data_IF_970461771400
#
_entry.id   IF_970461771400
#
_cell.length_a   1.000
_cell.length_b   1.000
_cell.length_c   1.000
_cell.angle_alpha   90.00
_cell.angle_beta   90.00
_cell.angle_gamma   90.00
#
_symmetry.space_group_name_H-M   'P 1'
#
loop_
_entity.id
_entity.type
_entity.pdbx_description
1 polymer ?
#
# COMPACT_ATOMS: atom_id res chain seq x y z
N UNK A 1 19.61 -27.85 0.34
CA UNK A 1 19.69 -26.54 0.06
C UNK A 1 21.66 -26.40 0.06
N UNK A 2 22.26 -26.65 -1.59
CA UNK A 2 23.33 -25.65 -1.80
C UNK A 2 24.03 -24.69 -0.55
N UNK A 3 24.81 -24.85 0.34
CA UNK A 3 25.57 -23.76 0.88
C UNK A 3 25.96 -22.55 -0.60
N UNK A 4 25.60 -21.44 -0.25
CA UNK A 4 25.96 -20.45 -1.28
C UNK A 4 26.85 -19.39 0.03
N UNK A 5 27.65 -19.47 -0.29
CA UNK A 5 28.61 -18.17 0.03
C UNK A 5 29.44 -16.41 -1.17
N UNK A 6 28.85 -15.33 -0.25
CA UNK A 6 28.94 -14.47 -1.35
C UNK A 6 29.45 -13.17 -0.35
N UNK A 7 30.40 -12.75 -0.97
CA UNK A 7 30.80 -11.62 -0.05
C UNK A 7 29.79 -10.18 -0.09
N UNK A 8 30.03 -9.19 0.53
CA UNK A 8 28.87 -7.84 0.91
C UNK A 8 29.64 -6.79 1.27
N UNK A 9 29.80 -6.20 0.31
CA UNK A 9 30.57 -4.65 0.81
C UNK A 9 29.14 -3.47 0.76
N UNK A 10 29.37 -3.37 1.83
CA UNK A 10 28.34 -1.99 2.52
C UNK A 10 29.41 -0.40 2.09
N UNK A 11 28.09 0.80 1.42
CA UNK A 11 29.08 1.89 0.80
C UNK A 11 27.96 3.34 1.21
N UNK A 12 28.58 3.70 1.13
CA UNK A 12 27.40 5.02 0.70
C UNK A 12 26.44 5.13 -0.20
N UNK A 13 27.21 4.88 -1.57
CA UNK A 13 26.75 4.58 -2.60
C UNK A 13 25.23 3.20 -2.69
N UNK A 14 25.57 1.89 -1.80
CA UNK A 14 24.86 1.19 -2.06
C UNK A 14 25.14 -0.61 -1.59
N UNK A 15 24.68 -1.44 -1.77
CA UNK A 15 25.16 -2.79 -1.64
C UNK A 15 25.95 -3.39 -2.50
N UNK A 16 27.00 -4.00 -2.70
CA UNK A 16 27.51 -4.46 -3.78
C UNK A 16 28.07 -5.88 -3.26
N UNK A 17 27.58 -6.84 -3.46
CA UNK A 17 27.18 -8.57 -3.71
C UNK A 17 28.51 -9.13 -4.86
N UNK A 18 29.37 -9.76 -3.97
CA UNK A 18 30.24 -10.62 -4.93
C UNK A 18 29.86 -12.05 -4.69
N UNK A 19 29.46 -12.56 -6.01
CA UNK A 19 29.34 -14.48 -6.26
C UNK A 19 30.42 -14.75 -6.64
N UNK A 20 30.39 -16.63 -6.33
CA UNK A 20 31.14 -17.04 -6.35
C UNK A 20 31.61 -17.42 -7.98
N UNK A 21 30.66 -17.27 -8.85
CA UNK A 21 30.68 -17.38 -9.87
C UNK A 21 31.37 -15.67 -10.70
N UNK A 22 31.65 -14.51 -9.51
CA UNK A 22 32.39 -13.39 -9.73
C UNK A 22 31.40 -12.71 -10.49
N UNK A 23 30.30 -12.71 -10.47
CA UNK A 23 29.47 -12.38 -10.83
C UNK A 23 29.24 -11.02 -9.51
N UNK A 24 28.63 -9.92 -9.83
CA UNK A 24 28.72 -8.95 -9.15
C UNK A 24 26.92 -8.21 -9.20
N UNK A 25 26.30 -8.05 -8.05
CA UNK A 25 25.27 -7.47 -7.74
C UNK A 25 25.09 -5.49 -7.08
N UNK A 26 24.79 -5.02 -7.77
CA UNK A 26 24.86 -3.43 -7.16
C UNK A 26 23.45 -3.56 -6.48
N UNK A 27 23.23 -3.49 -5.37
CA UNK A 27 21.82 -3.04 -4.82
C UNK A 27 21.80 -1.19 -4.15
N UNK A 28 20.91 -0.20 -5.34
CA UNK A 28 20.93 1.18 -5.19
C UNK A 28 19.67 1.49 -4.56
N UNK A 29 19.31 2.08 -3.17
CA UNK A 29 18.22 2.76 -3.23
C UNK A 29 18.09 3.81 -3.32
N UNK A 30 17.41 3.74 -4.51
CA UNK A 30 17.06 4.97 -5.15
C UNK A 30 15.92 5.25 -6.57
N UNK A 31 14.97 5.89 -6.44
CA UNK A 31 14.02 6.32 -7.14
C UNK A 31 13.85 7.01 -8.56
N UNK A 32 15.27 7.13 -8.84
CA UNK A 32 15.48 7.69 -10.77
C UNK A 32 16.07 6.97 -11.43
N UNK A 33 16.36 7.08 -12.40
CA UNK A 33 16.83 6.30 -13.88
C UNK A 33 18.20 6.94 -14.07
N UNK A 34 18.65 7.32 -12.88
CA UNK A 34 20.66 8.33 -13.67
C UNK A 34 21.57 7.05 -12.89
N UNK A 35 21.31 5.99 -13.39
CA UNK A 35 21.99 4.75 -13.07
C UNK A 35 22.91 4.61 -14.70
N UNK A 36 24.39 4.24 -14.23
CA UNK A 36 24.71 3.67 -15.93
C UNK A 36 24.74 2.07 -15.98
N UNK A 37 24.59 1.62 -17.04
CA UNK A 37 24.38 0.36 -17.18
C UNK A 37 25.46 0.01 -18.56
N UNK A 38 26.47 -0.91 -18.20
CA UNK A 38 27.55 -1.46 -19.22
C UNK A 38 26.75 -2.58 -19.64
N UNK A 39 27.28 -2.79 -21.32
CA UNK A 39 26.55 -4.10 -22.65
C UNK A 39 26.29 -5.13 -21.89
N UNK A 40 27.46 -5.77 -20.68
CA UNK A 40 27.01 -6.72 -20.36
C UNK A 40 26.25 -6.61 -18.79
N UNK A 41 25.39 -6.08 -18.42
CA UNK A 41 24.43 -5.99 -17.29
C UNK A 41 22.83 -5.88 -17.67
N UNK A 42 22.43 -6.42 -17.01
CA UNK A 42 20.93 -6.25 -16.34
C UNK A 42 20.41 -5.61 -15.60
N UNK A 43 19.19 -4.61 -15.30
CA UNK A 43 18.71 -4.37 -13.75
C UNK A 43 16.87 -5.10 -13.39
N UNK A 44 17.27 -4.63 -12.52
CA UNK A 44 15.68 -4.88 -11.90
C UNK A 44 15.05 -3.14 -11.01
N UNK A 45 13.80 -3.25 -11.79
CA UNK A 45 13.36 -2.05 -10.76
C UNK A 45 12.35 -2.66 -9.86
N UNK A 46 12.72 -2.39 -8.50
CA UNK A 46 11.61 -2.74 -7.32
C UNK A 46 10.76 -1.78 -6.98
N UNK A 47 9.77 -1.68 -6.40
CA UNK A 47 8.50 -0.93 -5.81
C UNK A 47 8.34 -1.58 -4.21
N UNK A 48 8.24 -0.81 -3.17
CA UNK A 48 8.46 -1.82 -2.57
C UNK A 48 8.67 -2.97 -2.17
N UNK A 49 9.78 -3.71 -2.40
CA UNK A 49 10.48 -4.69 -2.74
C UNK A 49 9.86 -6.15 -3.24
N UNK A 50 8.78 -4.81 -4.91
CA UNK A 50 7.98 -6.26 -5.49
C UNK A 50 8.84 -5.85 -7.04
N UNK A 51 9.11 -6.71 -7.59
CA UNK A 51 9.77 -6.53 -9.07
C UNK A 51 8.93 -5.80 -10.09
N UNK A 52 9.40 -4.69 -10.81
CA UNK A 52 8.05 -4.09 -11.69
C UNK A 52 8.83 -4.30 -13.14
N UNK A 53 10.06 -4.21 -13.41
CA UNK A 53 10.16 -4.18 -14.47
C UNK A 53 11.81 -5.03 -14.34
N UNK A 54 12.27 -5.77 -15.45
CA UNK A 54 13.65 -6.27 -15.59
C UNK A 54 13.98 -5.66 -17.41
N UNK A 55 15.23 -5.54 -17.22
CA UNK A 55 15.40 -5.06 -18.78
C UNK A 55 17.27 -4.98 -18.81
N UNK A 56 17.90 -4.93 -19.54
CA UNK A 56 19.09 -4.43 -20.05
C UNK A 56 19.22 -3.73 -21.14
N UNK A 57 18.19 -2.48 -20.88
CA UNK A 57 18.36 -1.00 -21.61
C UNK A 57 17.56 -0.28 -21.01
N UNK A 58 18.16 1.02 -21.01
CA UNK A 58 17.54 2.17 -20.13
C UNK A 58 16.61 3.01 -20.76
N UNK A 59 16.49 2.58 -22.15
CA UNK A 59 15.25 3.39 -23.19
C UNK A 59 14.45 3.05 -22.86
N UNK A 60 14.42 1.64 -22.39
CA UNK A 60 12.91 0.84 -22.11
C UNK A 60 11.98 1.58 -20.90
N UNK A 61 12.64 2.31 -19.73
CA UNK A 61 12.44 2.49 -18.68
C UNK A 61 11.08 3.43 -19.32
N UNK A 62 10.10 2.71 -18.58
CA UNK A 62 8.76 3.80 -18.51
C UNK A 62 8.80 5.07 -17.72
N UNK A 63 8.01 5.68 -17.37
CA UNK A 63 7.33 6.28 -16.20
C UNK A 63 6.73 5.36 -15.26
N UNK A 64 7.66 4.67 -14.60
CA UNK A 64 7.49 4.08 -13.32
C UNK A 64 8.01 4.68 -11.79
N UNK A 65 7.21 4.75 -10.69
CA UNK A 65 7.44 4.65 -9.89
C UNK A 65 8.35 3.40 -9.39
N UNK A 66 9.36 3.10 -8.84
CA UNK A 66 10.27 2.68 -8.31
C UNK A 66 10.93 3.23 -7.06
N UNK A 67 11.67 2.50 -6.01
CA UNK A 67 12.42 2.68 -4.76
C UNK A 67 13.78 2.20 -4.46
N UNK A 68 13.79 1.40 -5.48
CA UNK A 68 15.23 -0.01 -5.60
C UNK A 68 15.75 -0.57 -6.85
N UNK A 69 16.71 -0.08 -7.39
CA UNK A 69 17.39 -0.64 -8.47
C UNK A 69 18.16 -1.69 -8.17
N UNK A 70 18.65 -2.82 -8.73
CA UNK A 70 19.32 -4.05 -8.93
C UNK A 70 20.04 -3.87 -9.79
N UNK A 71 21.39 -3.99 -10.00
CA UNK A 71 21.98 -4.37 -11.53
C UNK A 71 23.22 -5.49 -11.12
N UNK A 72 23.03 -6.22 -12.27
CA UNK A 72 23.59 -7.47 -12.32
C UNK A 72 24.51 -7.45 -13.51
N UNK A 73 25.56 -7.56 -13.30
CA UNK A 73 26.62 -7.86 -14.38
C UNK A 73 27.08 -9.31 -14.89
N UNK A 74 26.64 -9.42 -16.08
CA UNK A 74 26.41 -10.79 -16.48
C UNK A 74 27.90 -11.38 -16.95
N UNK A 75 28.55 -10.57 -17.20
CA UNK A 75 29.99 -10.99 -17.94
C UNK A 75 30.89 -12.02 -17.37
N UNK A 76 30.70 -12.55 -16.43
CA UNK A 76 31.31 -13.56 -15.65
C UNK A 76 30.53 -14.92 -16.03
N UNK A 77 29.68 -15.21 -16.32
CA UNK A 77 28.46 -16.12 -17.14
C UNK A 77 28.82 -16.88 -18.57
N UNK A 78 29.29 -15.83 -19.16
CA UNK A 78 30.05 -15.48 -20.41
C UNK A 78 28.60 -16.00 -21.42
N UNK A 79 27.58 -15.29 -21.11
CA UNK A 79 26.19 -15.39 -21.61
C UNK A 79 25.57 -13.92 -21.99
N UNK A 80 24.96 -14.05 -23.05
CA UNK A 80 24.32 -13.10 -23.76
C UNK A 80 23.17 -12.74 -22.73
N UNK A 81 23.87 -11.30 -22.06
CA UNK A 81 22.55 -10.61 -21.32
C UNK A 81 21.14 -10.98 -21.80
N UNK A 82 20.80 -10.47 -23.37
CA UNK A 82 19.64 -10.71 -23.82
C UNK A 82 18.50 -12.00 -23.43
N UNK A 83 19.34 -13.11 -23.73
CA UNK A 83 18.78 -14.50 -23.00
C UNK A 83 18.73 -14.50 -21.87
N UNK A 84 19.06 -14.50 -20.32
CA UNK A 84 19.49 -14.02 -18.91
C UNK A 84 18.07 -13.35 -18.77
N UNK A 85 18.12 -12.06 -19.06
CA UNK A 85 16.62 -11.20 -19.42
C UNK A 85 15.48 -11.70 -19.82
N UNK A 86 15.48 -11.88 -21.07
CA UNK A 86 14.56 -12.97 -21.60
C UNK A 86 13.95 -14.40 -20.41
N UNK A 87 14.97 -15.39 -19.78
CA UNK A 87 14.82 -16.02 -18.75
C UNK A 87 14.42 -15.73 -17.56
N UNK A 88 14.34 -14.31 -16.97
CA UNK A 88 13.97 -13.58 -16.04
C UNK A 88 12.50 -13.09 -15.84
N UNK A 89 12.28 -12.65 -17.32
CA UNK A 89 10.95 -12.08 -17.37
C UNK A 89 10.01 -13.44 -17.39
N UNK A 90 10.31 -14.54 -18.08
CA UNK A 90 9.33 -15.39 -18.10
C UNK A 90 9.75 -16.00 -17.22
N UNK A 91 9.97 -16.22 -16.02
CA UNK A 91 10.65 -16.93 -14.52
C UNK A 91 9.18 -15.73 -13.54
N UNK A 92 9.54 -14.38 -13.63
CA UNK A 92 8.81 -13.50 -12.99
C UNK A 92 7.04 -13.76 -13.33
N UNK A 93 6.90 -13.76 -14.59
CA UNK A 93 5.58 -14.12 -15.10
C UNK A 93 4.79 -15.34 -14.62
N UNK A 94 5.91 -16.39 -15.09
CA UNK A 94 5.22 -17.68 -14.12
C UNK A 94 5.11 -17.80 -12.71
N UNK A 95 5.54 -17.20 -12.09
CA UNK A 95 5.34 -16.22 -10.77
C UNK A 95 4.06 -15.19 -10.47
N UNK A 96 3.62 -15.09 -11.35
CA UNK A 96 2.53 -14.59 -11.93
C UNK A 96 2.67 -13.04 -11.55
N UNK A 97 4.11 -11.88 -11.75
CA UNK A 97 4.13 -11.05 -11.48
C UNK A 97 4.06 -10.14 -12.93
N UNK A 98 3.19 -9.21 -12.63
CA UNK A 98 2.98 -8.11 -13.82
C UNK A 98 4.14 -7.06 -14.10
N UNK A 99 5.22 -7.76 -14.73
CA UNK A 99 6.23 -6.56 -15.21
C UNK A 99 5.71 -5.90 -16.46
N UNK A 100 6.37 -4.36 -16.22
CA UNK A 100 6.19 -3.10 -17.26
C UNK A 100 6.77 -3.30 -18.33
N UNK A 101 6.56 -2.99 -19.28
CA UNK A 101 7.76 -2.53 -20.17
C UNK A 101 8.72 -3.70 -20.85
N UNK A 102 8.24 -4.12 -21.43
CA UNK A 102 9.09 -5.92 -21.94
C UNK A 102 9.97 -5.54 -22.89
N UNK A 103 10.94 -5.86 -23.25
CA UNK A 103 11.70 -6.13 -24.36
C UNK A 103 11.01 -7.03 -25.34
N UNK A 104 11.37 -7.03 -26.60
CA UNK A 104 10.74 -7.88 -27.56
C UNK A 104 10.60 -9.34 -27.40
N UNK A 105 9.89 -9.91 -27.31
CA UNK A 105 10.29 -11.87 -26.84
C UNK A 105 11.47 -12.25 -27.56
N UNK A 106 12.19 -12.83 -26.95
CA UNK A 106 13.28 -13.24 -27.73
C UNK A 106 13.10 -14.84 -27.59
N UNK A 107 13.64 -15.92 -28.57
CA UNK A 107 13.54 -17.37 -27.96
C UNK A 107 14.80 -17.60 -27.88
N UNK A 108 14.90 -18.47 -26.50
CA UNK A 108 15.79 -19.11 -25.67
C UNK A 108 16.18 -20.50 -26.28
N UNK A 109 17.40 -20.66 -26.65
CA UNK A 109 17.57 -21.67 -27.32
C UNK A 109 17.53 -22.93 -26.13
N UNK A 110 17.06 -23.76 -26.21
CA UNK A 110 17.44 -24.79 -25.26
C UNK A 110 18.88 -25.38 -24.32
N UNK A 111 19.78 -25.11 -25.77
CA UNK A 111 21.30 -25.24 -24.70
C UNK A 111 21.57 -24.56 -23.92
N UNK A 112 21.33 -22.87 -24.38
CA UNK A 112 21.09 -21.82 -23.30
C UNK A 112 20.50 -21.73 -21.94
N UNK A 113 19.20 -22.16 -22.03
CA UNK A 113 18.12 -22.53 -21.01
C UNK A 113 18.24 -23.52 -19.68
N UNK A 114 19.05 -24.06 -19.98
CA UNK A 114 20.04 -24.72 -18.68
C UNK A 114 20.98 -23.71 -18.15
N UNK A 115 21.95 -23.23 -18.81
CA UNK A 115 23.00 -21.96 -18.41
C UNK A 115 22.26 -21.04 -17.60
N UNK A 116 21.41 -20.63 -18.20
CA UNK A 116 20.11 -19.40 -17.25
C UNK A 116 19.90 -19.90 -16.30
N UNK A 117 19.53 -21.01 -16.29
CA UNK A 117 18.65 -21.73 -14.78
C UNK A 117 19.99 -21.50 -13.73
N UNK A 118 20.76 -22.47 -14.33
CA UNK A 118 21.73 -22.48 -12.84
C UNK A 118 22.52 -20.99 -12.93
N UNK A 119 22.44 -19.93 -13.20
CA UNK A 119 23.04 -18.67 -13.34
C UNK A 119 21.81 -17.85 -12.25
N UNK A 120 20.36 -18.02 -12.64
CA UNK A 120 19.32 -17.59 -12.32
C UNK A 120 19.70 -17.69 -10.23
N UNK A 121 19.75 -19.39 -10.40
CA UNK A 121 19.54 -19.84 -8.94
C UNK A 121 20.72 -19.21 -7.84
N UNK A 122 21.68 -19.01 -8.81
CA UNK A 122 22.70 -18.05 -7.94
C UNK A 122 22.54 -16.82 -7.53
N UNK A 123 22.25 -16.34 -8.33
CA UNK A 123 22.34 -14.66 -8.01
C UNK A 123 20.26 -14.39 -7.39
N UNK A 124 19.73 -15.03 -7.53
CA UNK A 124 18.59 -15.09 -6.53
C UNK A 124 18.29 -15.90 -5.87
N UNK A 125 19.70 -16.59 -5.19
CA UNK A 125 19.77 -17.09 -3.87
C UNK A 125 19.93 -16.16 -3.23
N UNK A 126 21.22 -15.29 -3.55
CA UNK A 126 21.80 -14.20 -2.73
C UNK A 126 20.95 -13.01 -2.66
N UNK A 127 20.47 -12.82 -3.72
CA UNK A 127 19.12 -11.59 -3.52
C UNK A 127 17.66 -12.31 -2.20
N UNK A 128 17.49 -13.38 -2.52
CA UNK A 128 16.53 -14.01 -1.21
C UNK A 128 16.77 -13.33 -0.29
N UNK A 129 18.19 -13.35 0.22
CA UNK A 129 18.85 -12.77 1.27
C UNK A 129 18.62 -11.39 1.75
N UNK A 130 18.71 -10.71 1.07
CA UNK A 130 18.21 -9.04 1.38
C UNK A 130 16.38 -9.49 0.90
N UNK A 131 15.71 -10.05 1.01
CA UNK A 131 14.46 -9.88 0.56
C UNK A 131 13.84 -9.63 -0.42
N UNK A 132 14.69 -9.80 -1.63
CA UNK A 132 14.53 -9.77 -2.69
C UNK A 132 13.72 -11.47 -3.71
N UNK A 133 12.44 -11.55 -4.05
CA UNK A 133 12.11 -12.51 -4.41
C UNK A 133 11.51 -12.34 -5.77
N UNK A 134 11.23 -13.26 -6.72
CA UNK A 134 11.03 -13.70 -7.67
C UNK A 134 9.45 -14.14 -7.39
N UNK A 135 8.78 -13.60 -6.17
CA UNK A 135 7.28 -14.49 -5.68
C UNK A 135 6.64 -12.88 -6.23
N UNK A 136 5.71 -13.30 -6.05
CA UNK A 136 4.08 -12.12 -6.21
C UNK A 136 3.56 -11.61 -4.35
N UNK A 137 4.28 -10.78 -4.22
CA UNK A 137 3.95 -10.24 -2.77
C UNK A 137 2.37 -9.43 -3.06
N UNK A 138 1.86 -10.41 -1.99
CA UNK A 138 0.48 -9.72 -1.62
C UNK A 138 -0.05 -8.07 -1.74
N UNK A 139 -0.38 -7.24 -1.97
CA UNK A 139 -0.61 -6.08 -2.12
C UNK A 139 -0.97 -5.43 -1.06
N UNK A 140 0.35 -4.64 -0.85
CA UNK A 140 0.57 -3.86 0.49
C UNK A 140 -0.59 -2.84 0.49
N UNK A 141 -1.54 -2.64 1.01
CA UNK A 141 -2.63 -1.55 1.15
C UNK A 141 -2.20 -0.68 2.53
N UNK A 142 -1.72 0.52 2.21
CA UNK A 142 -0.79 1.48 2.74
C UNK A 142 -1.80 2.37 3.67
N UNK A 143 -3.63 1.88 3.80
CA UNK A 143 -4.70 2.39 4.51
C UNK A 143 -5.24 0.73 4.91
N UNK A 144 -5.17 1.33 6.14
CA UNK A 144 -6.14 -0.14 6.97
C UNK A 144 -7.58 -0.10 6.28
N UNK A 145 -7.84 -1.12 5.76
CA UNK A 145 -9.06 -1.57 5.86
C UNK A 145 -10.02 -1.80 6.66
N UNK A 146 -10.81 -1.13 6.82
CA UNK A 146 -12.77 -1.17 7.39
C UNK A 146 -13.59 -2.40 7.29
N UNK A 147 -14.10 -3.49 7.81
CA UNK A 147 -14.35 -4.62 7.24
C UNK A 147 -15.83 -4.57 8.63
N UNK A 148 -16.78 -4.38 8.02
CA UNK A 148 -18.18 -4.72 9.18
C UNK A 148 -18.17 -6.06 9.28
N UNK A 149 -18.34 -6.50 10.24
CA UNK A 149 -18.69 -7.84 10.49
C UNK A 149 -20.04 -7.97 11.35
N UNK A 150 -20.66 -8.90 11.48
CA UNK A 150 -22.11 -9.57 11.79
C UNK A 150 -21.73 -8.88 13.90
N UNK A 151 -20.75 -9.44 14.19
CA UNK A 151 -20.80 -9.27 15.88
C UNK A 151 -20.24 -7.56 16.05
N UNK A 152 -20.10 -6.61 15.21
CA UNK A 152 -20.25 -5.34 16.05
C UNK A 152 -21.88 -4.86 16.01
N UNK A 153 -22.98 -5.52 14.77
CA UNK A 153 -23.92 -4.99 14.95
C UNK A 153 -24.32 -5.08 16.56
N UNK A 154 -23.90 -5.83 17.22
CA UNK A 154 -24.20 -6.16 18.69
C UNK A 154 -23.67 -5.08 19.82
N UNK A 155 -22.40 -4.16 19.33
CA UNK A 155 -21.65 -3.09 20.26
C UNK A 155 -22.29 -1.65 19.86
N UNK A 156 -22.18 -1.76 21.06
CA UNK A 156 -22.61 0.17 21.22
C UNK A 156 -21.36 1.30 21.73
N UNK A 157 -21.23 1.83 20.44
CA UNK A 157 -20.11 2.63 20.53
C UNK A 157 -20.72 4.00 21.08
N UNK A 158 -19.92 4.60 22.08
CA UNK A 158 -20.34 5.99 22.45
C UNK A 158 -18.71 7.20 22.15
N UNK A 159 -19.72 8.18 22.29
CA UNK A 159 -18.77 9.46 21.56
C UNK A 159 -19.01 10.49 23.20
N UNK A 160 -18.23 11.30 23.81
CA UNK A 160 -18.06 11.44 24.86
C UNK A 160 -17.34 12.60 24.45
N UNK A 161 -17.41 13.56 23.88
CA UNK A 161 -17.01 15.13 23.72
C UNK A 161 -17.12 16.46 24.70
N UNK A 162 -16.83 17.12 24.90
CA UNK A 162 -17.60 18.02 25.19
C UNK A 162 -18.30 18.86 24.47
N UNK A 163 -17.87 19.43 23.77
CA UNK A 163 -19.25 19.27 22.03
C UNK A 163 -20.28 18.74 21.22
N UNK A 164 -19.85 17.26 22.01
CA UNK A 164 -20.71 16.19 21.26
C UNK A 164 -20.66 14.72 22.23
N UNK A 165 -22.10 14.47 22.29
CA UNK A 165 -22.50 12.85 22.81
C UNK A 165 -23.40 12.03 22.28
N UNK A 166 -23.02 11.03 22.39
CA UNK A 166 -23.90 9.91 21.52
C UNK A 166 -23.14 8.20 21.55
N UNK A 167 -24.43 7.65 21.12
CA UNK A 167 -24.48 6.35 21.30
C UNK A 167 -24.53 5.91 19.83
N UNK A 168 -23.76 5.20 19.18
CA UNK A 168 -23.67 4.75 17.44
C UNK A 168 -23.55 2.93 17.60
N UNK A 169 -24.63 2.35 16.69
CA UNK A 169 -24.53 1.31 16.33
C UNK A 169 -23.80 0.95 14.94
N UNK A 170 -23.29 0.21 14.47
CA UNK A 170 -23.29 0.14 13.48
C UNK A 170 -23.59 -1.45 12.74
N UNK A 171 -25.03 -1.01 12.66
CA UNK A 171 -25.97 -2.08 11.99
C UNK A 171 -25.74 -2.88 10.89
N UNK A 172 -24.99 -1.92 9.89
CA UNK A 172 -25.24 -3.29 8.52
C UNK A 172 -23.33 -2.39 7.57
N UNK A 173 -23.13 -3.03 7.05
CA UNK A 173 -22.21 -2.86 5.92
C UNK A 173 -22.27 -1.46 5.75
N UNK A 174 -23.24 -0.46 5.36
CA UNK A 174 -23.39 0.78 5.02
C UNK A 174 -24.95 1.01 5.95
N UNK A 175 -24.89 1.48 7.34
CA UNK A 175 -25.58 1.82 8.22
C UNK A 175 -24.86 1.44 9.31
N UNK A 176 -25.02 2.94 9.58
CA UNK A 176 -24.86 3.60 11.21
C UNK A 176 -25.56 4.33 11.54
N UNK A 177 -26.19 3.74 13.01
CA UNK A 177 -27.79 4.68 13.48
C UNK A 177 -26.58 5.16 14.68
N UNK A 178 -26.87 6.35 14.54
CA UNK A 178 -26.85 7.46 16.16
C UNK A 178 -28.53 7.56 16.63
N UNK A 179 -28.14 7.06 17.91
CA UNK A 179 -29.38 6.50 18.81
C UNK A 179 -30.20 8.03 19.10
N UNK A 180 -31.32 8.59 19.61
CA UNK A 180 -32.20 9.34 19.57
C UNK A 180 -31.53 9.79 21.21
N UNK A 181 -31.68 11.87 21.25
CA UNK A 181 -30.85 11.80 22.30
C UNK A 181 -29.37 12.14 22.60
N UNK A 182 -28.48 12.39 21.25
CA UNK A 182 -27.45 12.20 20.67
C UNK A 182 -27.19 13.66 20.59
N UNK A 183 -26.47 14.32 21.13
CA UNK A 183 -25.55 15.95 21.39
C UNK A 183 -24.63 16.10 20.40
N UNK A 184 -25.22 17.10 19.34
CA UNK A 184 -24.23 17.16 17.96
C UNK A 184 -23.43 18.73 18.58
N UNK A 185 -22.54 18.95 17.77
CA UNK A 185 -21.18 20.25 17.94
C UNK A 185 -22.45 21.59 17.49
N UNK A 186 -22.32 22.22 17.83
CA UNK A 186 -22.98 23.43 16.98
C UNK A 186 -22.63 23.87 15.71
N UNK A 187 -21.18 24.13 15.80
CA UNK A 187 -20.12 24.65 14.98
C UNK A 187 -18.59 24.11 14.97
N UNK A 188 -18.14 24.42 13.25
CA UNK A 188 -16.52 23.62 14.03
C UNK A 188 -16.21 23.73 11.99
N UNK A 189 -15.12 23.41 11.90
CA UNK A 189 -13.79 23.36 10.36
C UNK A 189 -13.82 24.59 9.78
N UNK A 190 -14.67 25.73 9.84
CA UNK A 190 -14.02 27.04 9.45
C UNK A 190 -12.83 26.64 8.84
N UNK A 191 -12.23 27.89 7.69
CA UNK A 191 -10.61 27.64 7.43
C UNK A 191 -10.16 28.70 8.02
N UNK A 192 -9.13 28.49 7.83
CA UNK A 192 -8.28 29.97 9.33
C UNK A 192 -8.79 31.03 8.00
N UNK A 193 -9.43 31.74 7.05
CA UNK A 193 -9.43 32.86 6.39
C UNK A 193 -11.16 32.92 6.62
N UNK A 194 -11.41 32.03 7.49
CA UNK A 194 -12.99 32.39 7.95
C UNK A 194 -14.46 31.70 6.88
N UNK A 195 -13.56 31.36 5.48
CA UNK A 195 -14.35 30.59 4.63
C UNK A 195 -14.96 29.01 4.69
N UNK A 196 -15.95 29.22 4.28
CA UNK A 196 -16.48 27.02 4.76
C UNK A 196 -15.57 26.27 3.36
N UNK A 197 -15.09 25.64 4.27
CA UNK A 197 -14.33 24.46 3.25
C UNK A 197 -15.47 23.12 2.62
N UNK A 198 -14.98 22.44 2.09
CA UNK A 198 -15.83 21.14 1.59
C UNK A 198 -15.94 20.12 2.66
N UNK A 199 -15.42 20.12 3.73
CA UNK A 199 -16.14 19.36 5.14
C UNK A 199 -17.02 20.22 5.82
N UNK A 200 -17.04 21.26 5.45
CA UNK A 200 -18.44 22.24 6.14
C UNK A 200 -19.82 22.07 5.32
N UNK A 201 -19.26 22.34 4.25
CA UNK A 201 -20.33 22.50 3.31
C UNK A 201 -20.92 20.98 3.06
N UNK A 202 -20.20 19.91 3.30
CA UNK A 202 -21.09 18.54 3.29
C UNK A 202 -21.84 18.33 4.50
N UNK A 203 -21.00 18.91 5.80
CA UNK A 203 -22.20 18.73 7.01
C UNK A 203 -23.03 19.45 6.92
N UNK A 204 -23.61 20.76 6.38
CA UNK A 204 -24.57 21.16 6.37
C UNK A 204 -25.87 20.60 5.54
N UNK A 205 -24.90 20.05 4.25
CA UNK A 205 -25.90 19.20 3.46
C UNK A 205 -26.30 18.21 4.19
N UNK A 206 -25.75 17.65 5.18
CA UNK A 206 -25.86 16.30 5.85
C UNK A 206 -27.13 16.44 6.95
N UNK A 207 -27.09 17.77 8.00
CA UNK A 207 -27.53 18.20 8.61
C UNK A 207 -28.62 18.96 8.49
N UNK A 208 -29.09 19.38 6.78
CA UNK A 208 -30.21 19.64 6.00
C UNK A 208 -31.27 18.44 5.71
N UNK A 209 -30.50 17.45 5.27
CA UNK A 209 -31.61 15.82 4.72
C UNK A 209 -32.16 15.59 6.15
N UNK A 210 -31.13 15.82 7.32
CA UNK A 210 -31.82 14.80 8.68
C UNK A 210 -32.61 16.33 9.69
N UNK A 211 -32.97 17.25 9.10
CA UNK A 211 -33.42 18.73 10.13
C UNK A 211 -34.64 18.55 10.84
N UNK A 212 -35.09 17.36 10.69
CA UNK A 212 -36.65 16.87 11.26
C UNK A 212 -36.15 15.81 12.52
N UNK A 213 -34.58 15.35 12.46
CA UNK A 213 -34.51 14.47 13.08
C UNK A 213 -33.66 14.90 14.32
N UNK A 214 -33.43 16.52 14.45
CA UNK A 214 -32.91 17.06 15.63
C UNK A 214 -33.60 18.71 15.63
N UNK A 215 -33.03 19.09 16.57
CA UNK A 215 -33.60 20.59 17.51
C UNK A 215 -32.22 21.42 16.78
N UNK A 216 -32.07 22.76 16.57
CA UNK A 216 -31.45 23.47 15.84
C UNK A 216 -31.06 24.68 16.98
N UNK A 217 -32.17 24.42 18.29
CA UNK A 217 -31.83 25.41 19.53
C UNK A 217 -31.12 24.48 20.59
N UNK A 218 -31.11 23.53 20.35
CA UNK A 218 -30.78 22.93 21.91
C UNK A 218 -29.64 21.70 20.99
N UNK A 219 -29.44 21.47 19.87
CA UNK A 219 -28.51 20.86 19.01
C UNK A 219 -28.49 19.09 19.73
N UNK A 220 -30.27 18.56 19.94
CA UNK A 220 -30.32 17.07 20.17
C UNK A 220 -31.09 16.64 19.32
N UNK A 221 -30.45 15.27 19.01
CA UNK A 221 -31.52 14.56 18.02
C UNK A 221 -32.63 14.04 19.00
N UNK A 222 -33.68 13.99 17.50
CA UNK A 222 -35.06 13.73 18.54
C UNK A 222 -35.64 12.56 17.66
N UNK A 223 -34.80 12.31 16.78
CA UNK A 223 -34.99 10.56 16.55
C UNK A 223 -33.87 9.85 15.97
N UNK A 224 -33.69 8.70 15.73
CA UNK A 224 -32.37 7.83 15.44
C UNK A 224 -32.40 8.46 13.87
N UNK A 225 -30.93 8.85 14.08
CA UNK A 225 -30.09 8.90 12.48
C UNK A 225 -29.33 8.03 11.90
N UNK A 226 -29.72 7.79 10.93
CA UNK A 226 -28.77 6.37 10.17
C UNK A 226 -28.14 6.82 9.05
N UNK A 227 -26.79 6.80 8.91
CA UNK A 227 -25.56 7.33 8.01
C UNK A 227 -25.09 6.15 7.53
N UNK A 228 -24.24 6.65 6.76
CA UNK A 228 -23.56 5.46 5.76
C UNK A 228 -22.44 5.18 5.95
N UNK A 229 -21.99 6.06 6.50
CA UNK A 229 -20.03 5.29 6.99
C UNK A 229 -19.76 6.22 8.56
N UNK A 230 -18.64 5.79 9.20
CA UNK A 230 -18.23 6.19 10.36
C UNK A 230 -17.70 7.42 9.54
N UNK A 231 -17.35 7.68 8.26
CA UNK A 231 -16.97 9.49 8.36
C UNK A 231 -18.77 10.12 8.45
N UNK A 232 -19.02 9.99 7.34
CA UNK A 232 -20.82 11.03 8.00
C UNK A 232 -20.92 11.06 9.18
N UNK A 233 -20.84 9.74 10.33
CA UNK A 233 -20.92 9.73 11.39
C UNK A 233 -20.06 11.24 11.96
N UNK A 234 -18.67 11.18 11.82
CA UNK A 234 -18.26 12.02 12.75
C UNK A 234 -18.15 13.73 11.95
N UNK A 235 -18.78 14.10 10.51
CA UNK A 235 -19.44 14.93 10.01
C UNK A 235 -20.51 15.84 10.73
N UNK A 236 -21.07 14.87 11.26
CA UNK A 236 -22.38 15.36 11.42
C UNK A 236 -22.69 15.52 13.11
N UNK A 237 -21.74 14.32 13.82
CA UNK A 237 -21.88 14.42 15.51
C UNK A 237 -20.60 15.69 15.57
N UNK A 238 -19.65 15.85 14.88
CA UNK A 238 -18.59 16.70 15.31
C UNK A 238 -18.23 18.26 14.52
N UNK A 239 -19.43 18.24 13.41
CA UNK A 239 -19.08 19.28 12.48
C UNK A 239 -17.61 19.31 11.78
N UNK A 240 -17.96 18.87 10.45
CA UNK A 240 -16.58 19.22 9.72
C UNK A 240 -15.35 18.25 10.12
N UNK A 241 -15.60 17.11 11.46
CA UNK A 241 -14.50 16.45 11.93
C UNK A 241 -14.47 15.22 11.41
N UNK A 242 -13.48 14.89 11.28
CA UNK A 242 -12.96 13.44 10.00
C UNK A 242 -12.27 12.22 10.31
N UNK A 243 -12.19 12.06 12.01
CA UNK A 243 -11.30 11.04 12.95
C UNK A 243 -12.24 10.37 13.72
N UNK A 244 -13.42 9.63 13.05
CA UNK A 244 -14.74 8.92 14.21
C UNK A 244 -13.99 7.60 14.27
N UNK A 245 -13.62 6.92 13.41
CA UNK A 245 -12.57 5.58 13.49
C UNK A 245 -11.81 5.00 14.86
N UNK A 246 -11.11 6.54 15.42
CA UNK A 246 -10.64 6.13 16.92
C UNK A 246 -11.30 6.99 17.95
N UNK A 247 -12.37 7.21 17.68
CA UNK A 247 -13.42 8.35 18.85
C UNK A 247 -14.75 7.55 19.24
N UNK A 248 -15.21 6.58 17.88
CA UNK A 248 -16.38 5.77 18.50
C UNK A 248 -15.73 4.42 19.40
N UNK A 249 -15.67 4.54 20.69
CA UNK A 249 -15.23 3.53 21.39
C UNK A 249 -16.38 2.51 22.23
N UNK A 250 -16.23 1.23 22.67
CA UNK A 250 -17.23 -0.01 22.68
C UNK A 250 -16.97 0.59 24.83
N UNK A 251 -17.88 -0.29 25.26
CA UNK A 251 -17.67 0.04 26.84
C UNK A 251 -16.17 -0.83 27.67
N UNK A 252 -15.73 -1.20 26.51
CA UNK A 252 -14.27 -1.53 27.34
C UNK A 252 -12.97 -0.67 26.88
N UNK A 253 -13.36 0.30 25.82
CA UNK A 253 -12.41 1.36 25.62
C UNK A 253 -12.05 0.90 24.16
N UNK A 254 -12.27 -0.25 23.26
CA UNK A 254 -11.99 -0.52 22.40
C UNK A 254 -12.38 0.08 20.90
N UNK A 255 -11.78 1.17 20.15
CA UNK A 255 -11.92 1.98 19.21
C UNK A 255 -12.97 0.91 17.64
N UNK A 256 -13.51 1.41 17.01
CA UNK A 256 -14.58 0.93 16.02
C UNK A 256 -12.96 0.50 15.38
N UNK A 257 -12.20 1.09 15.08
CA UNK A 257 -11.45 0.96 14.30
C UNK A 257 -10.50 -0.69 14.41
N UNK A 258 -10.30 -0.29 15.68
CA UNK A 258 -9.19 -2.00 16.25
C UNK A 258 -10.34 -3.46 15.65
N UNK A 259 -11.76 -3.07 16.27
CA UNK A 259 -12.74 -3.96 16.26
C UNK A 259 -13.22 -4.51 14.72
N UNK A 260 -12.35 -3.49 13.77
CA UNK A 260 -12.91 -3.66 11.88
C UNK A 260 -12.22 -4.06 11.17
N UNK A 261 -10.57 -2.84 11.66
CA UNK A 261 -9.77 -3.81 10.90
C UNK A 261 -9.42 -4.76 10.12
N UNK A 262 -8.85 -5.10 9.03
CA UNK A 262 -8.71 -5.89 8.12
C UNK A 262 -7.16 -6.05 8.02
N UNK A 263 -5.83 -7.01 8.35
CA UNK A 263 -5.13 -7.13 8.02
C UNK A 263 -5.02 -7.95 6.78
#
# INVERSE_FOLDING_TARGET
>A
MKNLTFTVTLSDFGLEIHLPSEARLLLLEQNNARFDLNNDELFFLLKKGQIKMIANDLELIPKLEFDKVVILNVKAYELDANYLTQYLVNLAEEAGINLRDKAEPLKIPNNIEKACATYADEFLSALGAFGIKLEKKKAFSPKAQHRWKKGLSEIEFFVKRPDSQATIIWRKSNELVIKAGAKIAESGGMKSDGTPGLAYRFTQTLREEQKENWDPKTFITTADIVLKSVNEVGHFLYFAGTNSWLQLVDKEGRSIHELSVVQ
#
